data_IF_115966192146
#
_entry.id   IF_115966192146
#
_cell.length_a   1.000
_cell.length_b   1.000
_cell.length_c   1.000
_cell.angle_alpha   90.00
_cell.angle_beta   90.00
_cell.angle_gamma   90.00
#
_symmetry.space_group_name_H-M   'P 1'
#
loop_
_entity.id
_entity.type
_entity.pdbx_description
1 polymer ?
#
# COMPACT_ATOMS: atom_id res chain seq x y z
N UNK A 1 7.30 17.35 -37.41
CA UNK A 1 6.20 16.51 -37.04
C UNK A 1 7.22 16.35 -35.16
N UNK A 2 5.92 17.06 -34.56
CA UNK A 2 6.32 17.28 -33.36
C UNK A 2 5.77 15.71 -32.01
N UNK A 3 7.16 15.37 -32.27
CA UNK A 3 7.11 14.05 -31.16
C UNK A 3 7.16 14.22 -29.55
N UNK A 4 5.76 14.58 -29.50
CA UNK A 4 5.32 14.75 -27.99
C UNK A 4 5.81 13.89 -27.21
N UNK A 5 7.26 13.89 -26.47
CA UNK A 5 7.77 12.51 -25.77
C UNK A 5 6.79 13.29 -23.78
N UNK A 6 6.08 12.82 -23.98
CA UNK A 6 5.02 13.03 -22.85
C UNK A 6 6.22 11.96 -21.72
N UNK A 7 6.66 13.41 -21.31
CA UNK A 7 7.46 13.00 -19.62
C UNK A 7 6.35 12.71 -18.64
N UNK A 8 5.36 12.27 -18.48
CA UNK A 8 4.63 11.94 -17.35
C UNK A 8 5.53 11.01 -16.42
N UNK A 9 6.15 11.27 -15.21
CA UNK A 9 6.82 10.32 -13.82
C UNK A 9 5.52 9.09 -14.15
N UNK A 10 5.98 8.00 -14.79
CA UNK A 10 4.94 6.85 -14.31
C UNK A 10 4.95 6.70 -12.83
N UNK A 11 3.72 6.99 -12.45
CA UNK A 11 3.39 6.60 -11.13
C UNK A 11 3.18 5.46 -10.81
N UNK A 12 4.40 4.32 -10.17
CA UNK A 12 4.22 3.20 -9.70
C UNK A 12 3.35 2.46 -9.75
N UNK A 13 2.03 3.35 -8.87
CA UNK A 13 0.68 3.02 -8.08
C UNK A 13 -0.16 2.04 -9.32
N UNK A 14 0.21 2.95 -10.74
CA UNK A 14 -0.44 2.85 -12.01
C UNK A 14 -0.27 1.30 -12.82
N UNK A 15 0.68 0.49 -11.76
CA UNK A 15 0.69 -0.83 -11.95
C UNK A 15 -0.48 -1.62 -11.91
N UNK A 16 -0.61 -1.06 -10.22
CA UNK A 16 -1.97 -1.92 -9.56
C UNK A 16 -3.15 -1.51 -10.37
N UNK A 17 -3.38 -0.60 -10.86
CA UNK A 17 -4.42 -0.46 -11.20
C UNK A 17 -4.92 -0.79 -12.80
N UNK A 18 -3.53 -1.09 -13.55
CA UNK A 18 -3.73 -1.93 -14.47
C UNK A 18 -4.34 -3.56 -14.48
N UNK A 19 -3.34 -3.63 -13.11
CA UNK A 19 -3.92 -5.54 -12.78
C UNK A 19 -4.41 -5.25 -11.78
N UNK A 20 -5.18 -4.62 -11.31
CA UNK A 20 -6.39 -4.94 -10.15
C UNK A 20 -6.69 -6.17 -9.49
N UNK A 21 -6.62 -6.71 -8.68
CA UNK A 21 -6.29 -7.61 -7.63
C UNK A 21 -8.12 -8.43 -8.05
N UNK A 22 -8.39 -10.07 -8.57
CA UNK A 22 -9.15 -10.31 -9.11
C UNK A 22 -8.90 -11.98 -8.57
N UNK A 23 -10.38 -12.92 -8.06
CA UNK A 23 -10.12 -13.84 -7.80
C UNK A 23 -9.29 -14.50 -8.71
N UNK A 24 -8.33 -14.51 -9.58
CA UNK A 24 -7.10 -15.64 -10.16
C UNK A 24 -6.07 -14.87 -10.19
N UNK A 25 -5.88 -13.62 -10.15
CA UNK A 25 -4.53 -13.02 -10.67
C UNK A 25 -3.93 -12.91 -8.96
N UNK A 26 -3.94 -13.36 -7.92
CA UNK A 26 -3.47 -12.73 -6.54
C UNK A 26 -1.66 -12.82 -6.95
N UNK A 27 -1.06 -13.87 -7.54
CA UNK A 27 0.36 -14.00 -7.39
C UNK A 27 0.94 -12.58 -8.09
N UNK A 28 0.48 -12.14 -9.05
CA UNK A 28 0.82 -11.28 -10.16
C UNK A 28 0.36 -9.93 -9.41
N UNK A 29 -0.55 -9.46 -8.55
CA UNK A 29 -1.18 -8.80 -8.36
C UNK A 29 -0.35 -8.27 -6.77
N UNK A 30 -0.36 -9.28 -5.78
CA UNK A 30 0.73 -9.49 -4.85
C UNK A 30 1.95 -9.06 -5.10
N UNK A 31 2.56 -9.49 -6.61
CA UNK A 31 4.36 -9.15 -6.45
C UNK A 31 4.51 -7.77 -6.89
N UNK A 32 3.16 -7.07 -7.97
CA UNK A 32 3.00 -5.61 -8.05
C UNK A 32 2.78 -4.84 -6.74
N UNK A 33 2.34 -5.08 -5.98
CA UNK A 33 1.68 -4.47 -4.71
C UNK A 33 3.30 -4.50 -3.69
N UNK A 34 4.27 -5.40 -3.80
CA UNK A 34 5.24 -5.58 -3.10
C UNK A 34 6.28 -4.48 -3.52
N UNK A 35 6.43 -4.40 -4.99
CA UNK A 35 7.05 -3.69 -5.48
C UNK A 35 6.79 -1.98 -5.05
N UNK A 36 5.30 -1.50 -4.93
CA UNK A 36 4.68 -0.75 -5.07
C UNK A 36 5.35 -0.42 -3.60
N UNK A 37 4.93 -0.64 -2.83
CA UNK A 37 5.17 -0.90 -0.79
C UNK A 37 6.90 -0.60 -0.76
N UNK A 38 7.17 -1.47 -1.43
CA UNK A 38 9.01 -1.53 -1.53
C UNK A 38 9.76 -0.12 -1.95
N UNK A 39 9.10 0.34 -2.98
CA UNK A 39 9.21 1.83 -3.21
C UNK A 39 8.78 2.89 -2.34
N UNK A 40 7.89 2.60 -1.83
CA UNK A 40 7.21 3.48 -0.86
C UNK A 40 7.25 3.68 0.73
N UNK A 41 8.83 2.60 0.70
CA UNK A 41 9.01 2.13 1.78
C UNK A 41 8.24 1.49 3.00
N UNK A 42 7.28 0.66 2.51
CA UNK A 42 6.05 0.72 3.49
C UNK A 42 5.67 -0.79 3.71
N UNK A 43 6.60 -1.95 2.42
CA UNK A 43 6.36 -2.99 2.72
C UNK A 43 6.65 -3.68 4.40
N UNK A 44 7.38 -3.12 4.90
CA UNK A 44 7.22 -3.79 6.22
C UNK A 44 5.86 -3.92 6.97
N UNK A 45 5.16 -2.96 6.55
CA UNK A 45 3.39 -3.41 7.05
C UNK A 45 2.85 -4.44 6.80
N UNK A 46 3.47 -5.49 5.67
CA UNK A 46 2.48 -6.74 5.71
C UNK A 46 3.01 -7.94 6.19
N UNK A 47 4.55 -7.28 6.88
CA UNK A 47 4.65 -8.71 7.77
C UNK A 47 4.81 -8.34 9.40
N UNK A 48 4.08 -6.90 9.94
CA UNK A 48 4.31 -6.39 10.78
C UNK A 48 3.15 -6.68 11.49
N UNK A 49 3.46 -7.35 13.14
CA UNK A 49 2.29 -7.43 14.02
C UNK A 49 1.45 -6.73 14.63
N UNK A 50 0.24 -7.01 14.32
CA UNK A 50 -0.63 -5.52 15.01
C UNK A 50 -0.19 -4.73 16.51
N UNK A 51 0.27 -3.71 16.47
CA UNK A 51 0.83 -2.79 17.51
C UNK A 51 -0.06 -2.49 18.29
N UNK A 52 0.40 -3.31 19.68
CA UNK A 52 -0.55 -2.72 21.30
C UNK A 52 -0.43 -1.08 20.84
N UNK A 53 -1.32 -0.40 21.68
CA UNK A 53 -1.07 0.98 21.54
C UNK A 53 -0.29 1.49 22.87
N UNK A 54 0.32 2.22 22.44
CA UNK A 54 1.80 2.69 23.86
C UNK A 54 0.85 3.06 24.74
N UNK A 55 1.57 2.58 25.48
CA UNK A 55 1.00 3.36 27.25
C UNK A 55 0.88 4.60 27.37
N UNK A 56 0.41 5.36 28.20
CA UNK A 56 0.03 6.56 28.46
C UNK A 56 1.27 7.71 28.56
N UNK A 57 2.34 7.08 29.41
CA UNK A 57 3.46 7.79 29.73
C UNK A 57 4.68 6.75 28.90
N UNK A 58 4.35 6.56 27.54
CA UNK A 58 5.46 6.31 26.52
C UNK A 58 5.96 7.42 26.36
N UNK A 59 7.50 7.47 26.36
CA UNK A 59 8.29 8.55 25.67
C UNK A 59 7.84 9.02 23.90
N UNK A 60 7.66 10.29 23.47
CA UNK A 60 7.54 10.91 22.42
C UNK A 60 8.18 9.61 21.37
N UNK A 61 9.29 9.42 21.52
CA UNK A 61 9.69 9.02 20.56
C UNK A 61 9.09 7.14 20.03
N UNK A 62 8.22 6.57 21.16
CA UNK A 62 7.39 5.92 21.06
C UNK A 62 6.20 6.06 20.53
N UNK A 63 5.51 7.27 20.84
CA UNK A 63 4.73 7.50 20.21
C UNK A 63 4.40 7.96 18.78
N UNK A 64 5.09 8.62 18.50
CA UNK A 64 6.04 8.42 16.80
C UNK A 64 5.69 7.81 16.47
N UNK A 65 6.91 6.83 16.69
CA UNK A 65 6.92 5.58 16.20
C UNK A 65 5.49 5.02 15.59
N UNK A 66 4.78 4.78 16.53
CA UNK A 66 3.60 3.77 16.88
C UNK A 66 2.33 4.23 15.54
N UNK A 67 2.06 6.21 15.84
CA UNK A 67 1.35 6.67 15.16
C UNK A 67 2.15 6.47 13.41
N UNK A 68 3.53 6.35 12.89
CA UNK A 68 4.10 6.15 11.84
C UNK A 68 3.79 4.99 11.58
N UNK A 69 3.43 3.59 12.11
CA UNK A 69 2.70 2.55 11.34
C UNK A 69 1.49 2.83 11.59
N UNK A 70 0.75 3.50 12.41
CA UNK A 70 -0.58 3.05 12.11
C UNK A 70 -1.16 3.93 10.74
N UNK A 71 -0.50 4.95 9.87
CA UNK A 71 -0.45 5.82 9.37
C UNK A 71 0.11 4.93 7.82
N UNK A 72 0.98 4.25 7.77
CA UNK A 72 1.59 3.25 6.67
C UNK A 72 0.49 2.00 6.42
N UNK A 73 0.03 1.66 7.41
CA UNK A 73 -1.08 0.42 7.74
C UNK A 73 -2.10 0.87 6.97
N UNK A 74 -2.85 1.78 7.53
CA UNK A 74 -3.70 2.96 6.71
C UNK A 74 -3.93 2.99 5.49
N UNK A 75 -2.52 3.37 4.91
CA UNK A 75 -1.94 3.91 3.40
C UNK A 75 -2.01 2.72 2.82
N UNK A 76 -1.23 1.30 3.48
CA UNK A 76 -1.50 0.41 2.73
C UNK A 76 -2.87 -0.63 2.51
N UNK A 77 -3.77 -0.61 3.64
CA UNK A 77 -5.08 -1.07 3.36
C UNK A 77 -5.80 -0.11 2.27
N UNK A 78 -5.79 0.90 2.05
CA UNK A 78 -6.45 1.96 1.41
C UNK A 78 -5.61 1.64 0.34
N UNK A 79 -4.31 1.41 -0.38
CA UNK A 79 -3.66 0.70 -1.59
C UNK A 79 -4.46 -0.45 -1.95
N UNK A 80 -4.50 -1.64 -1.27
CA UNK A 80 -4.92 -3.08 -1.57
C UNK A 80 -6.29 -2.39 -1.85
N UNK A 81 -7.26 -2.06 -0.93
CA UNK A 81 -8.47 -1.82 -1.39
C UNK A 81 -9.06 -1.09 -2.67
N UNK A 82 -8.54 0.02 -3.04
CA UNK A 82 -8.71 0.53 -3.99
C UNK A 82 -7.95 -0.11 -5.74
N UNK A 83 -6.81 -0.64 -5.47
CA UNK A 83 -6.52 -1.59 -6.61
C UNK A 83 -7.17 -3.17 -6.27
N UNK A 84 -7.94 -3.43 -5.53
CA UNK A 84 -9.19 -4.63 -5.61
C UNK A 84 -10.76 -4.31 -6.92
N UNK A 85 -11.37 -5.22 -7.42
CA UNK A 85 -12.00 -5.49 -8.45
C UNK A 85 -13.33 -5.56 -7.26
N UNK A 86 -14.21 -4.31 -7.74
CA UNK A 86 -15.48 -4.23 -6.44
C UNK A 86 -16.18 -5.19 -5.98
N UNK A 87 -16.22 -6.38 -6.62
CA UNK A 87 -16.94 -8.18 -6.32
C UNK A 87 -16.31 -8.19 -5.23
N UNK A 88 -14.86 -8.04 -5.18
CA UNK A 88 -14.24 -8.75 -3.88
C UNK A 88 -14.37 -7.82 -2.66
N UNK A 89 -14.15 -6.73 -3.18
CA UNK A 89 -14.77 -5.01 -1.75
C UNK A 89 -16.24 -5.54 -1.27
N UNK A 90 -16.98 -6.09 -1.94
CA UNK A 90 -18.47 -5.99 -1.48
C UNK A 90 -18.60 -6.78 0.02
N UNK A 91 -17.66 -8.18 0.05
CA UNK A 91 -17.63 -9.08 0.99
C UNK A 91 -16.78 -8.83 2.39
N UNK A 92 -16.13 -7.44 1.80
CA UNK A 92 -14.63 -7.27 2.97
C UNK A 92 -15.40 -6.19 4.23
#
# INVERSE_FOLDING_TARGET
>A
MTSSSNNNPLSLRSILEKDKLSGTNFPNWFRNLRIVLKHERKLYVLDASILEDPPANATKAVKDTHSKHVNDSTDVACIMLATMVLELQKDM
#
